data_IF_818700257405
#
_entry.id   IF_818700257405
#
_cell.length_a   1.000
_cell.length_b   1.000
_cell.length_c   1.000
_cell.angle_alpha   90.00
_cell.angle_beta   90.00
_cell.angle_gamma   90.00
#
_symmetry.space_group_name_H-M   'P 1'
#
loop_
_entity.id
_entity.type
_entity.pdbx_description
1 polymer ?
#
# COMPACT_ATOMS: atom_id res chain seq x y z
N UNK A 1 15.82 0.65 -1.96
CA UNK A 1 14.52 0.47 -2.41
C UNK A 1 14.47 -1.07 -1.63
N UNK A 2 13.80 -1.06 -1.01
CA UNK A 2 13.03 -2.73 -1.02
C UNK A 2 11.74 -2.52 -1.20
N UNK A 3 11.15 -3.96 -2.06
CA UNK A 3 9.91 -4.05 -1.82
C UNK A 3 9.71 -4.01 -3.44
N UNK A 4 10.37 -3.35 -4.47
CA UNK A 4 10.00 -3.45 -5.87
C UNK A 4 9.08 -4.53 -6.51
N UNK A 5 8.38 -4.31 -7.25
CA UNK A 5 7.49 -5.36 -8.13
C UNK A 5 6.02 -5.33 -7.76
N UNK A 6 5.24 -6.20 -8.12
CA UNK A 6 4.27 -5.93 -8.49
C UNK A 6 3.62 -6.92 -7.09
N UNK A 7 2.59 -6.63 -6.52
CA UNK A 7 1.78 -7.63 -5.97
C UNK A 7 0.51 -7.47 -5.55
N UNK A 8 0.06 -8.62 -4.58
CA UNK A 8 -1.30 -8.70 -4.59
C UNK A 8 -2.07 -8.94 -3.35
N UNK A 9 -2.70 -8.78 -2.76
CA UNK A 9 -3.10 -8.72 -1.31
C UNK A 9 -4.60 -8.89 -1.22
N UNK A 10 -5.25 -9.48 -0.39
CA UNK A 10 -6.79 -9.86 -0.30
C UNK A 10 -6.70 -8.70 0.87
N UNK A 11 -8.09 -8.18 0.94
CA UNK A 11 -8.66 -6.74 1.35
C UNK A 11 -10.10 -7.24 1.60
N UNK A 12 -10.32 -7.00 3.04
CA UNK A 12 -11.57 -7.22 3.48
C UNK A 12 -11.87 -5.99 4.43
N UNK A 13 -12.71 -5.18 4.41
CA UNK A 13 -12.90 -4.48 4.92
C UNK A 13 -14.32 -3.73 4.76
N UNK A 14 -15.12 -2.86 5.90
CA UNK A 14 -16.18 -2.37 5.15
C UNK A 14 -16.74 -1.38 3.67
N UNK A 15 -15.28 -0.81 3.35
CA UNK A 15 -15.39 -0.36 1.66
C UNK A 15 -14.90 -1.14 1.03
N UNK A 16 -14.48 -1.82 0.88
CA UNK A 16 -13.67 -2.30 -0.29
C UNK A 16 -13.16 -3.92 0.26
N UNK A 17 -13.94 -5.11 -0.43
CA UNK A 17 -13.66 -6.33 -0.45
C UNK A 17 -12.89 -7.46 -1.59
N UNK A 18 -12.02 -7.38 -1.56
CA UNK A 18 -11.38 -8.20 -2.69
C UNK A 18 -9.91 -7.73 -2.77
N UNK A 19 -9.03 -7.85 -4.35
CA UNK A 19 -7.61 -8.70 -4.12
C UNK A 19 -7.31 -6.74 -4.57
N UNK A 20 -6.29 -6.26 -3.74
CA UNK A 20 -5.80 -4.84 -4.34
C UNK A 20 -4.52 -5.18 -4.95
N UNK A 21 -4.21 -4.97 -5.98
CA UNK A 21 -2.83 -4.89 -6.67
C UNK A 21 -1.94 -3.81 -6.26
N UNK A 22 -0.53 -4.05 -6.02
CA UNK A 22 -0.25 -2.97 -5.72
C UNK A 22 1.09 -3.08 -6.52
N UNK A 23 1.57 -1.66 -6.99
CA UNK A 23 3.01 -1.65 -7.98
C UNK A 23 3.86 -0.69 -7.09
N UNK A 24 5.10 -1.27 -6.39
CA UNK A 24 6.15 -0.41 -6.07
C UNK A 24 7.26 -0.39 -7.30
N UNK A 25 7.84 0.79 -7.84
CA UNK A 25 8.70 0.85 -8.36
C UNK A 25 9.52 1.86 -8.15
N UNK A 26 10.53 2.35 -9.01
CA UNK A 26 11.88 3.58 -8.97
C UNK A 26 11.30 4.39 -9.83
N UNK A 27 11.34 5.35 -9.25
CA UNK A 27 10.91 6.50 -10.40
C UNK A 27 11.87 7.86 -9.64
N UNK A 28 13.20 7.70 -10.87
CA UNK A 28 14.09 8.67 -11.05
C UNK A 28 14.54 8.84 -9.28
N UNK A 29 14.94 7.49 -8.61
CA UNK A 29 15.88 7.62 -7.13
C UNK A 29 14.46 7.92 -5.79
N UNK A 30 12.99 8.03 -6.88
CA UNK A 30 12.14 7.74 -5.70
C UNK A 30 10.69 6.94 -5.50
N UNK A 31 10.35 6.22 -4.52
CA UNK A 31 9.56 5.49 -4.76
C UNK A 31 8.29 6.02 -5.67
N UNK A 32 7.86 5.33 -6.58
CA UNK A 32 6.92 5.17 -7.32
C UNK A 32 5.32 4.21 -6.63
N UNK A 33 4.43 4.60 -7.08
CA UNK A 33 3.74 3.66 -6.41
C UNK A 33 1.99 3.50 -7.08
N UNK A 34 1.74 2.77 -7.41
CA UNK A 34 0.62 2.36 -8.00
C UNK A 34 -0.13 1.40 -7.33
N UNK A 35 -1.91 1.39 -7.05
CA UNK A 35 -2.89 1.00 -6.48
C UNK A 35 -3.86 0.10 -7.83
N UNK A 36 -4.27 -0.86 -7.88
CA UNK A 36 -5.29 -0.81 -8.61
C UNK A 36 -6.13 -1.67 -8.07
N UNK A 37 -7.44 -1.66 -7.82
CA UNK A 37 -8.71 -2.28 -7.07
C UNK A 37 -9.23 -2.44 -8.16
N UNK A 38 -9.72 -4.23 -8.55
CA UNK A 38 -11.09 -4.39 -9.64
C UNK A 38 -12.67 -3.61 -8.85
N UNK A 39 -13.25 -3.41 -9.94
CA UNK A 39 -14.76 -2.76 -9.76
C UNK A 39 -14.31 -1.81 -9.14
N UNK A 40 -13.90 -0.77 -8.83
CA UNK A 40 -13.74 0.78 -8.64
C UNK A 40 -12.97 1.75 -9.53
N UNK A 41 -13.00 2.71 -9.49
CA UNK A 41 -12.19 3.96 -9.68
C UNK A 41 -11.09 3.85 -8.68
N UNK A 42 -9.87 4.10 -9.06
CA UNK A 42 -8.47 3.76 -8.59
C UNK A 42 -8.42 5.90 -7.67
N UNK A 43 -8.81 5.95 -6.21
CA UNK A 43 -8.61 7.15 -5.93
C UNK A 43 -6.73 7.65 -6.44
N UNK A 44 -7.07 8.88 -6.27
CA UNK A 44 -5.62 9.41 -6.40
C UNK A 44 -4.63 9.36 -5.54
N UNK A 45 -3.24 8.59 -5.02
CA UNK A 45 -2.49 8.35 -3.90
C UNK A 45 -1.66 9.59 -4.62
N UNK A 46 -1.36 9.95 -3.32
CA UNK A 46 -0.04 10.47 -2.79
C UNK A 46 0.76 10.26 -1.84
N UNK A 47 2.50 9.90 -2.50
CA UNK A 47 2.81 9.23 -1.26
C UNK A 47 3.93 10.05 -1.32
N UNK A 48 3.80 10.19 0.26
CA UNK A 48 4.78 11.10 1.10
C UNK A 48 5.70 10.40 2.40
N UNK A 49 7.04 10.93 2.74
CA UNK A 49 7.72 10.37 3.86
C UNK A 49 8.22 8.87 3.72
N UNK A 50 9.02 8.29 2.55
CA UNK A 50 8.77 7.63 2.58
C UNK A 50 10.28 7.02 3.21
N UNK A 51 10.29 5.74 4.60
CA UNK A 51 11.55 5.49 4.86
C UNK A 51 11.58 3.77 4.85
N UNK A 52 12.76 3.60 4.74
CA UNK A 52 13.51 2.62 5.31
C UNK A 52 14.19 1.95 6.07
N UNK A 53 13.31 0.91 6.49
CA UNK A 53 13.97 -0.15 8.10
C UNK A 53 13.69 -1.46 8.13
N UNK A 54 15.02 -1.77 7.49
CA UNK A 54 15.47 -3.74 7.23
C UNK A 54 14.86 -4.09 6.35
N UNK A 55 14.00 -4.82 6.27
CA UNK A 55 12.78 -5.08 5.18
C UNK A 55 11.40 -4.58 5.43
N UNK A 56 11.34 -3.38 6.21
CA UNK A 56 10.06 -3.04 6.48
C UNK A 56 10.00 -1.69 5.59
N UNK A 57 8.92 -0.96 4.35
CA UNK A 57 8.47 -0.03 4.15
C UNK A 57 7.74 0.75 4.94
N UNK A 58 7.77 2.08 5.38
CA UNK A 58 7.00 2.87 5.85
C UNK A 58 6.95 4.19 4.67
N UNK A 59 5.14 4.65 5.26
CA UNK A 59 5.22 6.19 4.57
C UNK A 59 3.77 6.36 5.05
N UNK A 60 3.63 7.88 4.32
CA UNK A 60 2.37 8.37 4.62
C UNK A 60 2.19 8.78 2.93
N UNK A 61 0.73 8.12 3.57
CA UNK A 61 0.06 8.30 1.72
C UNK A 61 -1.52 9.09 2.18
N UNK A 62 -1.87 9.70 0.99
CA UNK A 62 -2.91 10.63 1.30
C UNK A 62 -3.97 10.36 -0.22
N UNK A 63 -4.62 9.77 -0.23
CA UNK A 63 -6.25 9.34 -0.65
C UNK A 63 -7.33 10.54 -1.23
N UNK A 64 -7.73 10.68 -2.31
CA UNK A 64 -8.58 12.20 -2.98
C UNK A 64 -9.88 11.78 -1.80
N UNK A 65 -10.27 10.00 -1.93
CA UNK A 65 -11.53 9.98 -0.85
C UNK A 65 -11.30 10.48 0.96
N UNK A 66 -10.10 11.03 0.96
CA UNK A 66 -10.21 11.44 2.57
C UNK A 66 -9.34 12.57 2.52
N UNK A 67 -9.64 13.94 2.02
CA UNK A 67 -8.91 14.39 1.95
C UNK A 67 -8.40 15.73 2.99
N UNK A 68 -7.44 15.78 3.08
CA UNK A 68 -6.27 16.77 3.92
C UNK A 68 -5.99 15.41 5.11
N UNK A 69 -6.12 13.95 4.97
CA UNK A 69 -5.69 13.07 6.13
C UNK A 69 -4.75 12.30 5.54
N UNK A 70 -4.34 11.85 6.49
CA UNK A 70 -2.92 11.08 6.26
C UNK A 70 -2.94 9.47 6.95
N UNK A 71 -2.79 8.89 5.53
CA UNK A 71 -2.81 7.17 6.33
C UNK A 71 -1.41 6.64 6.34
N UNK A 72 -0.88 6.18 7.49
CA UNK A 72 0.00 5.67 8.08
C UNK A 72 -0.02 4.38 7.37
N UNK A 73 1.41 3.78 6.30
CA UNK A 73 1.39 3.20 5.57
C UNK A 73 2.77 2.31 6.33
N UNK A 74 2.82 1.00 6.10
CA UNK A 74 3.55 0.35 6.69
C UNK A 74 3.50 -1.55 6.16
N UNK A 75 4.56 -1.43 5.28
CA UNK A 75 4.95 -2.38 4.71
C UNK A 75 5.76 -3.62 4.81
N UNK A 76 6.02 -4.85 5.62
CA UNK A 76 7.06 -5.84 6.04
C UNK A 76 7.20 -6.57 5.14
N UNK A 77 8.61 -7.17 4.12
CA UNK A 77 8.22 -8.11 3.21
C UNK A 77 9.37 -9.13 3.77
N UNK A 78 8.89 -10.03 2.69
CA UNK A 78 10.09 -11.84 3.29
C UNK A 78 9.47 -12.39 2.07
N UNK A 79 10.83 -12.15 1.48
CA UNK A 79 10.65 -12.74 0.32
C UNK A 79 9.92 -12.50 -1.14
N UNK A 80 9.02 -13.69 -0.94
CA UNK A 80 7.95 -12.68 -2.40
C UNK A 80 6.62 -12.72 -1.37
N UNK A 81 6.95 -12.37 -0.47
CA UNK A 81 5.49 -11.98 0.41
C UNK A 81 5.74 -11.01 1.01
N UNK A 82 4.62 -10.34 1.54
CA UNK A 82 4.37 -8.97 2.37
C UNK A 82 3.38 -9.31 3.54
N UNK A 83 3.84 -8.50 4.91
CA UNK A 83 2.47 -8.26 5.82
C UNK A 83 2.18 -6.51 5.35
N UNK A 84 0.84 -6.02 5.70
CA UNK A 84 0.71 -4.48 5.96
C UNK A 84 -0.13 -3.87 6.62
N UNK A 85 0.18 -3.31 7.42
CA UNK A 85 -0.77 -2.26 8.01
C UNK A 85 -0.82 -0.69 7.47
N UNK A 86 -1.83 -0.78 7.28
CA UNK A 86 -2.70 0.63 7.15
C UNK A 86 -3.22 1.15 8.07
N UNK A 87 -3.00 2.66 8.66
CA UNK A 87 -3.81 3.44 9.89
C UNK A 87 -4.71 4.36 8.95
N UNK A 88 -5.72 4.12 8.65
CA UNK A 88 -6.94 5.18 8.27
C UNK A 88 -7.18 5.68 9.26
N UNK A 89 -7.34 7.32 9.31
CA UNK A 89 -8.31 8.35 10.14
C UNK A 89 -9.63 7.95 10.14
N UNK A 90 -10.77 7.74 11.39
CA UNK A 90 -11.98 7.65 11.28
C UNK A 90 -12.38 6.27 11.22
N UNK A 91 -11.55 5.27 10.32
CA UNK A 91 -12.02 3.77 10.27
C UNK A 91 -10.89 2.79 11.24
N UNK A 92 -10.13 3.44 11.44
CA UNK A 92 -8.70 2.38 11.79
C UNK A 92 -7.81 1.70 11.33
N UNK A 93 -7.40 0.42 11.90
CA UNK A 93 -6.34 -0.01 11.85
C UNK A 93 -6.71 -1.02 10.22
N UNK A 94 -6.52 -1.60 9.24
CA UNK A 94 -6.78 -2.12 8.74
C UNK A 94 -5.18 -3.10 8.16
N UNK A 95 -5.20 -4.12 8.40
CA UNK A 95 -3.71 -5.10 7.48
C UNK A 95 -4.54 -6.15 6.65
N UNK A 96 -3.40 -5.62 5.90
CA UNK A 96 -3.34 -6.47 4.64
C UNK A 96 -2.43 -8.01 4.94
N UNK A 97 -3.19 -8.99 4.98
CA UNK A 97 -2.59 -10.18 5.02
C UNK A 97 -2.50 -11.07 3.67
N UNK A 98 -1.12 -11.76 3.84
CA UNK A 98 -1.50 -12.70 2.80
C UNK A 98 -0.63 -11.85 1.26
N UNK A 99 0.33 -10.73 1.76
CA UNK A 99 0.67 -10.45 0.53
C UNK A 99 1.18 -11.01 -0.30
N UNK A 100 1.31 -11.33 -1.81
CA UNK A 100 2.19 -12.08 -2.21
C UNK A 100 2.58 -11.66 -3.79
N UNK A 101 4.01 -11.75 -4.36
CA UNK A 101 4.51 -11.41 -5.57
C UNK A 101 3.16 -11.78 -6.73
N UNK A 102 3.01 -10.90 -7.40
CA UNK A 102 2.46 -11.02 -8.66
C UNK A 102 3.38 -11.15 -9.76
N UNK A 103 3.40 -12.40 -10.10
CA UNK A 103 4.39 -12.73 -11.55
C UNK A 103 4.04 -12.54 -12.62
#
# INVERSE_FOLDING_TARGET
>A
MIGLGKWICHVDTMFFRGDARIRLFDDNGKYGFELTLPDMDIPEVVIKDVTEDGNTLKAIANIDLLPGKDIDVTLTFDGDTFEGLLKVPFIGKIKLKDGKRDI
#
